data_IF_700176112472
#
_entry.id   IF_700176112472
#
_cell.length_a   1.000
_cell.length_b   1.000
_cell.length_c   1.000
_cell.angle_alpha   90.00
_cell.angle_beta   90.00
_cell.angle_gamma   90.00
#
_symmetry.space_group_name_H-M   'P 1'
#
loop_
_entity.id
_entity.type
_entity.pdbx_description
1 polymer ?
#
# COMPACT_ATOMS: atom_id res chain seq x y z
N UNK A 1 -18.83 -19.30 -29.31
CA UNK A 1 -17.55 -18.90 -28.82
C UNK A 1 -17.56 -17.01 -28.99
N UNK A 2 -18.19 -16.13 -28.52
CA UNK A 2 -18.57 -15.07 -28.84
C UNK A 2 -17.12 -14.23 -28.77
N UNK A 3 -15.80 -14.04 -29.88
CA UNK A 3 -15.10 -13.33 -30.13
C UNK A 3 -15.25 -12.36 -30.86
N UNK A 4 -16.11 -11.42 -30.40
CA UNK A 4 -16.63 -10.02 -30.83
C UNK A 4 -15.59 -9.05 -30.38
N UNK A 5 -14.72 -8.41 -30.79
CA UNK A 5 -13.78 -7.53 -30.35
C UNK A 5 -14.26 -6.62 -29.72
N UNK A 6 -15.17 -5.83 -30.59
CA UNK A 6 -16.23 -4.85 -29.96
C UNK A 6 -17.06 -5.08 -28.31
N UNK A 7 -16.64 -6.09 -28.23
CA UNK A 7 -17.53 -6.47 -26.61
C UNK A 7 -16.40 -6.81 -25.70
N UNK A 8 -15.36 -7.21 -26.79
CA UNK A 8 -14.10 -7.84 -25.38
C UNK A 8 -13.59 -6.26 -24.96
N UNK A 9 -13.79 -5.02 -26.26
CA UNK A 9 -13.12 -4.05 -25.38
C UNK A 9 -13.98 -3.32 -24.31
N UNK A 10 -15.24 -3.44 -24.91
CA UNK A 10 -16.48 -3.12 -23.89
C UNK A 10 -16.04 -3.92 -22.42
N UNK A 11 -15.75 -5.00 -22.28
CA UNK A 11 -15.67 -5.66 -21.21
C UNK A 11 -14.12 -5.32 -20.50
N UNK A 12 -12.93 -4.97 -21.22
CA UNK A 12 -12.18 -4.55 -20.31
C UNK A 12 -12.13 -3.02 -20.19
N UNK A 13 -12.60 -2.26 -20.78
CA UNK A 13 -13.18 -1.07 -20.42
C UNK A 13 -13.93 -0.73 -19.14
N UNK A 14 -14.62 -1.55 -19.06
CA UNK A 14 -16.09 -1.94 -18.08
C UNK A 14 -15.07 -2.05 -16.26
N UNK A 15 -13.76 -3.06 -16.56
CA UNK A 15 -13.35 -3.95 -16.00
C UNK A 15 -12.37 -2.62 -15.30
N UNK A 16 -11.34 -1.77 -16.11
CA UNK A 16 -10.55 -0.53 -16.18
C UNK A 16 -11.24 0.72 -14.66
N UNK A 17 -12.35 0.56 -15.44
CA UNK A 17 -13.16 1.77 -14.52
C UNK A 17 -13.33 1.21 -13.03
N UNK A 18 -13.73 0.26 -12.95
CA UNK A 18 -13.47 -0.59 -11.30
C UNK A 18 -12.49 -0.07 -10.59
N UNK A 19 -11.61 -0.35 -11.45
CA UNK A 19 -10.04 -0.37 -11.02
C UNK A 19 -9.52 1.22 -10.63
N UNK A 20 -10.03 2.21 -11.53
CA UNK A 20 -9.69 3.50 -11.08
C UNK A 20 -11.17 4.34 -9.60
N UNK A 21 -12.10 3.49 -9.64
CA UNK A 21 -12.91 3.65 -8.30
C UNK A 21 -12.24 3.50 -7.17
N UNK A 22 -11.76 1.95 -7.40
CA UNK A 22 -10.97 1.37 -6.39
C UNK A 22 -9.51 2.29 -5.36
N UNK A 23 -9.14 2.48 -6.83
CA UNK A 23 -7.73 3.63 -6.55
C UNK A 23 -8.29 4.86 -5.42
N UNK A 24 -9.30 5.09 -5.87
CA UNK A 24 -9.58 6.27 -4.92
C UNK A 24 -10.22 5.66 -3.68
N UNK A 25 -10.37 4.73 -3.19
CA UNK A 25 -10.86 4.06 -1.82
C UNK A 25 -9.79 3.90 -1.21
N UNK A 26 -8.69 4.03 -1.52
CA UNK A 26 -7.33 3.42 -0.91
C UNK A 26 -6.95 3.93 0.42
N UNK A 27 -6.50 3.44 1.59
CA UNK A 27 -6.72 4.23 2.79
C UNK A 27 -5.19 4.19 2.58
N UNK A 28 -4.91 5.88 2.82
CA UNK A 28 -3.03 6.37 3.02
C UNK A 28 -2.75 5.58 3.76
N UNK A 29 -1.43 4.57 3.46
CA UNK A 29 -0.24 3.42 4.32
C UNK A 29 -0.68 4.56 6.14
N UNK A 30 -0.37 3.90 6.94
CA UNK A 30 -0.21 4.45 8.44
C UNK A 30 1.47 4.43 8.51
N UNK A 31 1.50 5.61 8.87
CA UNK A 31 3.28 6.23 9.47
C UNK A 31 3.08 6.21 10.48
N UNK A 32 4.26 6.20 11.15
CA UNK A 32 4.58 5.80 12.69
C UNK A 32 6.11 6.18 13.14
N UNK A 33 6.73 6.66 13.58
CA UNK A 33 5.67 8.02 14.52
C UNK A 33 5.60 9.49 13.93
N UNK A 34 7.04 9.58 12.98
CA UNK A 34 6.33 10.96 12.17
C UNK A 34 6.90 10.64 10.68
N UNK A 35 6.49 11.93 9.88
CA UNK A 35 6.69 11.66 8.54
C UNK A 35 8.36 11.99 7.73
N UNK A 36 8.91 13.28 9.22
CA UNK A 36 9.82 13.17 8.71
C UNK A 36 11.07 12.84 9.53
N UNK A 37 11.09 11.23 9.18
CA UNK A 37 12.31 10.37 9.43
C UNK A 37 13.32 10.31 8.94
N UNK A 38 14.53 10.34 9.38
CA UNK A 38 16.16 10.14 8.39
C UNK A 38 15.93 8.60 7.52
N UNK A 39 15.22 7.97 8.38
CA UNK A 39 15.16 6.41 7.92
C UNK A 39 13.70 6.31 7.84
N UNK A 40 13.23 5.32 6.92
CA UNK A 40 11.94 5.35 6.34
C UNK A 40 11.29 3.92 5.84
N UNK A 41 10.86 2.87 6.85
CA UNK A 41 10.96 1.40 6.65
C UNK A 41 9.50 1.12 6.09
N UNK A 42 9.70 0.16 4.58
CA UNK A 42 8.25 0.36 3.70
C UNK A 42 7.47 -1.19 4.02
N UNK A 43 6.87 -1.54 4.21
CA UNK A 43 6.26 -2.89 4.48
C UNK A 43 4.41 -2.83 4.33
N UNK A 44 4.18 -3.64 4.42
CA UNK A 44 2.25 -4.40 3.44
C UNK A 44 2.35 -5.76 4.16
N UNK A 45 1.16 -6.25 4.03
CA UNK A 45 0.82 -7.31 4.82
C UNK A 45 0.81 -7.42 5.82
N UNK A 46 1.22 -9.06 6.20
CA UNK A 46 1.46 -9.56 7.35
C UNK A 46 2.59 -9.21 7.93
N UNK A 47 3.64 -8.66 7.35
CA UNK A 47 4.86 -7.97 7.63
C UNK A 47 4.88 -6.91 9.11
N UNK A 48 3.71 -6.48 9.04
CA UNK A 48 3.48 -5.06 10.16
C UNK A 48 3.79 -5.33 11.27
N UNK A 49 3.76 -6.52 12.29
CA UNK A 49 4.25 -6.88 13.31
C UNK A 49 5.96 -7.03 13.61
N UNK A 50 6.06 -7.42 12.67
CA UNK A 50 7.37 -7.91 12.85
C UNK A 50 8.54 -6.45 12.16
N UNK A 51 7.53 -5.69 11.79
CA UNK A 51 8.11 -4.57 11.31
C UNK A 51 8.61 -3.36 12.60
N UNK A 52 7.06 -3.21 12.76
CA UNK A 52 7.05 -2.44 14.39
C UNK A 52 8.21 -3.40 15.59
N UNK A 53 8.22 -4.48 15.67
CA UNK A 53 8.90 -4.51 16.44
C UNK A 53 10.01 -3.98 16.16
N UNK A 54 11.02 -4.23 14.85
CA UNK A 54 12.17 -3.58 14.32
C UNK A 54 12.12 -2.26 14.71
N UNK A 55 10.85 -1.50 14.25
CA UNK A 55 11.05 -0.24 14.56
C UNK A 55 11.20 0.43 16.12
N UNK A 56 10.72 -0.13 17.11
CA UNK A 56 10.76 0.20 18.41
C UNK A 56 12.34 -0.15 18.87
N UNK A 57 12.88 -1.69 18.63
CA UNK A 57 14.47 -1.79 18.93
C UNK A 57 15.11 -0.62 18.28
N UNK A 58 15.12 -0.08 16.92
CA UNK A 58 15.82 1.04 15.94
C UNK A 58 15.74 2.34 17.02
N UNK A 59 14.06 2.87 17.30
CA UNK A 59 13.90 3.63 18.17
C UNK A 59 14.68 3.42 19.55
N UNK A 60 14.49 2.68 20.00
CA UNK A 60 15.54 2.09 21.57
C UNK A 60 17.06 2.64 21.36
N UNK A 61 17.45 2.25 20.18
CA UNK A 61 18.81 2.70 19.74
C UNK A 61 19.37 3.87 19.49
N UNK A 62 18.55 5.00 19.17
CA UNK A 62 18.25 6.24 19.06
C UNK A 62 18.73 6.78 17.81
N UNK A 63 18.03 6.01 16.86
CA UNK A 63 18.00 6.07 15.79
C UNK A 63 16.66 7.13 15.16
N UNK A 64 16.11 7.81 14.23
CA UNK A 64 15.65 8.43 13.79
C UNK A 64 14.91 7.64 12.19
N UNK A 65 14.11 6.54 12.94
CA UNK A 65 13.53 6.14 11.60
C UNK A 65 11.62 5.95 11.87
N UNK A 66 11.31 6.02 10.63
CA UNK A 66 9.53 6.06 10.70
C UNK A 66 9.21 4.48 9.92
N UNK A 67 8.00 4.13 10.26
CA UNK A 67 7.16 3.08 9.52
C UNK A 67 6.34 2.96 8.50
N UNK A 68 6.31 2.89 7.46
CA UNK A 68 5.43 3.56 6.58
C UNK A 68 4.57 2.11 6.15
N UNK A 69 3.28 1.45 6.67
CA UNK A 69 2.86 0.29 6.52
C UNK A 69 1.08 0.81 5.59
N UNK A 70 1.35 -0.02 4.10
CA UNK A 70 0.33 -0.19 3.05
C UNK A 70 -0.70 -1.39 3.71
N UNK A 71 -1.79 -0.43 3.78
CA UNK A 71 -2.82 -1.93 4.15
C UNK A 71 -3.94 -2.61 3.47
N UNK A 72 -3.31 -1.36 2.16
CA UNK A 72 -3.89 -1.88 0.69
C UNK A 72 -2.78 -1.53 -0.54
N UNK A 73 -2.71 -2.47 -1.32
CA UNK A 73 -1.80 -2.49 -2.04
C UNK A 73 -2.68 -3.31 -3.24
N UNK A 74 -3.15 -2.60 -4.36
CA UNK A 74 -3.83 -2.86 -5.90
C UNK A 74 -2.77 -3.23 -6.62
#
# INVERSE_FOLDING_TARGET
LTENLEMANKMVQKRLKKREGLASEIEPPKIYPHEDAQIILIGWGSTYGALKEALDVLINQGMDVSLMHFQEIW
#
